data_IF_832526096056
#
_entry.id   IF_832526096056
#
_cell.length_a   1.000
_cell.length_b   1.000
_cell.length_c   1.000
_cell.angle_alpha   90.00
_cell.angle_beta   90.00
_cell.angle_gamma   90.00
#
_symmetry.space_group_name_H-M   'P 1'
#
loop_
_entity.id
_entity.type
_entity.pdbx_description
1 polymer ?
#
# COMPACT_ATOMS: atom_id res chain seq x y z
N UNK A 1 -10.96 -37.02 -23.55
CA UNK A 1 -9.50 -36.46 -23.02
C UNK A 1 -9.15 -35.00 -23.57
N UNK A 2 -9.99 -34.05 -22.78
CA UNK A 2 -9.08 -32.48 -23.47
C UNK A 2 -7.70 -32.29 -22.94
N UNK A 3 -7.07 -31.93 -23.82
CA UNK A 3 -5.33 -31.90 -23.45
C UNK A 3 -5.34 -30.42 -22.91
N UNK A 4 -5.33 -30.33 -22.12
CA UNK A 4 -4.86 -28.36 -21.36
C UNK A 4 -3.60 -28.10 -22.05
N UNK A 5 -3.34 -27.34 -22.36
CA UNK A 5 -2.13 -26.35 -22.64
C UNK A 5 -1.59 -25.38 -21.44
N UNK A 6 -1.12 -25.50 -20.53
CA UNK A 6 -0.16 -24.31 -20.13
C UNK A 6 0.71 -23.27 -20.96
N UNK A 7 0.31 -22.44 -20.83
CA UNK A 7 1.42 -21.04 -21.52
C UNK A 7 1.91 -20.25 -20.48
N UNK A 8 3.00 -19.86 -19.94
CA UNK A 8 3.29 -18.77 -19.64
C UNK A 8 4.12 -18.11 -20.33
N UNK A 9 3.59 -16.79 -20.31
CA UNK A 9 4.15 -15.38 -20.76
C UNK A 9 5.16 -14.45 -19.58
N UNK A 10 6.45 -14.43 -19.79
CA UNK A 10 6.87 -13.61 -19.27
C UNK A 10 6.70 -11.58 -18.89
N UNK A 11 6.70 -11.09 -17.96
CA UNK A 11 5.90 -9.74 -18.02
C UNK A 11 6.90 -8.82 -18.80
N UNK A 12 5.70 -8.39 -19.91
CA UNK A 12 6.60 -7.45 -20.50
C UNK A 12 7.39 -6.06 -20.02
N UNK A 13 6.85 -6.06 -18.91
CA UNK A 13 7.80 -4.70 -18.05
C UNK A 13 9.02 -5.28 -17.28
N UNK A 14 10.23 -4.40 -17.99
CA UNK A 14 11.65 -4.29 -17.31
C UNK A 14 11.66 -3.78 -15.65
N UNK A 15 10.88 -4.32 -14.56
CA UNK A 15 11.24 -4.01 -13.28
C UNK A 15 12.40 -3.82 -12.69
N UNK A 16 13.10 -4.27 -13.12
CA UNK A 16 14.88 -4.17 -12.71
C UNK A 16 15.23 -2.64 -13.07
N UNK A 17 14.52 -1.89 -14.48
CA UNK A 17 15.07 -0.49 -14.95
C UNK A 17 14.28 0.54 -14.47
N UNK A 18 12.67 0.01 -14.20
CA UNK A 18 11.84 1.23 -14.12
C UNK A 18 11.21 1.11 -12.76
N UNK A 19 11.69 0.27 -12.24
CA UNK A 19 11.11 0.38 -10.85
C UNK A 19 12.15 0.13 -9.57
N UNK A 20 12.26 1.41 -8.31
CA UNK A 20 12.59 0.96 -7.47
C UNK A 20 12.09 0.64 -6.02
N UNK A 21 12.25 -0.97 -5.95
CA UNK A 21 11.87 -1.05 -4.56
C UNK A 21 12.69 -0.31 -3.28
N UNK A 22 11.68 0.54 -2.52
CA UNK A 22 12.36 1.04 -1.06
C UNK A 22 12.08 0.07 -0.17
N UNK A 23 12.55 -0.47 1.14
CA UNK A 23 12.39 -0.87 2.23
C UNK A 23 13.26 -0.47 3.22
N UNK A 24 12.80 0.67 4.25
CA UNK A 24 13.10 1.14 5.09
C UNK A 24 13.62 -0.38 6.40
N UNK A 25 15.01 0.73 6.42
CA UNK A 25 16.11 -0.70 7.78
C UNK A 25 15.71 -0.33 8.95
N UNK A 26 15.70 1.02 9.70
CA UNK A 26 16.35 1.26 10.60
C UNK A 26 14.68 1.76 10.97
N UNK A 27 13.56 1.03 10.87
CA UNK A 27 12.17 1.04 11.34
C UNK A 27 12.21 0.86 12.89
N UNK A 28 12.70 1.79 14.22
CA UNK A 28 12.29 0.98 15.22
C UNK A 28 11.29 0.17 15.86
N UNK A 29 11.64 -0.58 16.68
CA UNK A 29 10.19 -1.94 16.98
C UNK A 29 9.36 -0.66 17.70
N UNK A 30 8.13 -0.22 17.39
CA UNK A 30 7.68 0.38 18.47
C UNK A 30 6.34 -0.26 18.64
N UNK A 31 5.41 -0.37 19.96
CA UNK A 31 4.82 -0.27 20.33
C UNK A 31 3.30 -0.66 18.86
N UNK A 32 2.99 -2.01 18.48
CA UNK A 32 1.67 -2.00 17.87
C UNK A 32 0.73 -0.64 17.75
N UNK A 33 0.31 -0.20 17.44
CA UNK A 33 -0.95 0.82 17.26
C UNK A 33 -0.45 2.22 18.24
N UNK A 34 0.57 2.33 18.87
CA UNK A 34 1.18 3.26 19.28
C UNK A 34 1.18 4.49 18.82
N UNK A 35 1.43 5.69 19.71
CA UNK A 35 1.66 7.18 18.95
C UNK A 35 3.34 7.22 18.04
N UNK A 36 3.98 6.65 18.88
CA UNK A 36 5.29 6.23 18.93
C UNK A 36 5.55 5.85 17.13
N UNK A 37 4.69 4.89 16.95
CA UNK A 37 4.92 3.76 15.74
C UNK A 37 4.10 4.94 14.47
N UNK A 38 2.73 5.78 15.02
CA UNK A 38 2.24 7.04 13.97
C UNK A 38 3.25 7.76 13.36
N UNK A 39 4.02 8.45 14.86
CA UNK A 39 4.95 9.33 14.22
C UNK A 39 6.16 9.35 13.27
N UNK A 40 6.85 7.52 13.90
CA UNK A 40 7.75 7.10 12.91
C UNK A 40 6.78 7.02 11.46
N UNK A 41 5.67 6.17 11.51
CA UNK A 41 5.08 5.99 9.90
C UNK A 41 5.18 7.43 9.00
N UNK A 42 4.37 8.37 9.83
CA UNK A 42 4.16 10.33 9.42
C UNK A 42 5.66 10.29 9.01
N UNK A 43 6.84 10.34 9.71
CA UNK A 43 8.24 11.02 9.39
C UNK A 43 8.21 10.47 7.46
N UNK A 44 8.54 8.84 8.01
CA UNK A 44 8.51 8.62 6.64
C UNK A 44 8.11 8.69 5.54
N UNK A 45 6.73 8.74 5.85
CA UNK A 45 5.66 9.06 4.49
C UNK A 45 6.16 10.58 3.68
N UNK A 46 6.16 11.60 4.86
CA UNK A 46 6.23 12.90 4.66
C UNK A 46 7.80 13.09 4.09
N UNK A 47 8.40 12.06 3.94
CA UNK A 47 10.39 12.62 3.22
C UNK A 47 10.23 11.82 2.10
N UNK A 48 9.19 10.75 2.23
CA UNK A 48 9.43 10.23 0.84
C UNK A 48 8.15 11.37 -0.37
N UNK A 49 7.41 11.24 0.07
CA UNK A 49 6.33 12.46 -0.57
C UNK A 49 7.22 13.72 -1.19
N UNK A 50 8.11 14.08 -0.34
CA UNK A 50 8.80 15.24 -0.43
C UNK A 50 9.92 15.02 -1.04
N UNK A 51 10.00 14.17 -1.52
CA UNK A 51 11.15 13.13 -2.45
C UNK A 51 11.07 13.23 -3.81
N UNK A 52 9.36 12.80 -4.08
CA UNK A 52 8.91 12.28 -5.25
C UNK A 52 7.92 13.79 -5.71
N UNK A 53 8.20 14.65 -4.95
CA UNK A 53 6.87 15.90 -5.31
C UNK A 53 5.70 16.00 -5.37
N UNK A 54 4.94 14.61 -4.36
CA UNK A 54 3.81 14.55 -4.74
C UNK A 54 3.84 13.20 -5.36
N UNK A 55 2.79 13.26 -6.60
CA UNK A 55 2.20 12.06 -7.20
C UNK A 55 2.74 10.74 -6.59
N UNK A 56 2.04 10.58 -5.37
CA UNK A 56 2.11 9.48 -4.39
C UNK A 56 0.67 8.49 -4.12
N UNK A 57 0.30 7.86 -4.33
CA UNK A 57 -0.70 6.71 -3.25
C UNK A 57 0.28 6.18 -2.41
N UNK A 58 -0.31 6.64 -1.33
CA UNK A 58 -0.72 5.71 0.32
C UNK A 58 -1.46 5.06 0.02
N UNK A 59 -1.43 3.85 0.69
CA UNK A 59 -1.87 3.14 0.55
C UNK A 59 -2.30 1.98 2.79
N UNK A 60 -2.94 2.32 3.06
CA UNK A 60 -3.35 2.25 4.74
C UNK A 60 -4.24 0.42 4.43
N UNK A 61 -3.86 -0.19 5.83
CA UNK A 61 -4.90 -1.43 6.37
C UNK A 61 -5.90 -0.78 6.82
N UNK A 62 -6.07 0.26 7.76
CA UNK A 62 -6.70 0.80 8.17
C UNK A 62 -6.63 2.27 8.22
N UNK A 63 -8.34 2.52 8.48
CA UNK A 63 -8.92 4.04 8.30
C UNK A 63 -8.28 4.72 9.53
N UNK A 64 -8.41 4.36 10.84
CA UNK A 64 -8.03 4.88 12.08
C UNK A 64 -6.32 5.60 12.15
N UNK A 65 -5.47 4.33 11.30
CA UNK A 65 -3.92 4.78 11.20
C UNK A 65 -4.10 6.00 9.81
N UNK A 66 -4.41 5.50 9.29
CA UNK A 66 -4.60 6.76 7.91
C UNK A 66 -4.97 7.98 8.10
N UNK A 67 -6.41 8.06 9.13
CA UNK A 67 -6.93 9.39 9.97
C UNK A 67 -5.51 10.07 10.92
N UNK A 68 -5.16 9.24 11.58
CA UNK A 68 -4.03 9.91 12.42
C UNK A 68 -2.87 10.83 11.61
N UNK A 69 -1.92 10.00 10.29
CA UNK A 69 -1.30 10.34 9.83
C UNK A 69 -1.49 11.44 8.79
N UNK A 70 -2.76 11.00 8.24
CA UNK A 70 -3.29 12.40 7.72
C UNK A 70 -3.18 13.92 8.26
N UNK A 71 -4.23 13.89 9.90
CA UNK A 71 -4.14 15.43 10.27
C UNK A 71 -2.72 15.40 10.66
N UNK A 72 -1.53 14.30 10.85
CA UNK A 72 -0.18 15.07 11.33
C UNK A 72 0.27 15.56 9.88
N UNK A 73 0.35 15.07 9.06
CA UNK A 73 0.88 15.60 7.97
C UNK A 73 0.29 16.92 6.86
N UNK A 74 -1.30 16.91 7.11
CA UNK A 74 -2.04 17.97 6.32
C UNK A 74 -1.52 19.47 5.87
N UNK A 75 -1.14 19.71 6.68
CA UNK A 75 -0.14 21.55 7.30
C UNK A 75 0.96 21.14 7.17
N UNK A 76 1.78 20.19 6.76
CA UNK A 76 3.27 20.11 6.58
C UNK A 76 3.77 19.43 5.62
N UNK A 77 3.40 18.69 4.26
CA UNK A 77 2.90 18.49 2.63
C UNK A 77 2.77 19.61 1.91
N UNK A 78 3.45 20.28 1.21
CA UNK A 78 3.57 21.29 0.50
C UNK A 78 2.34 21.05 -0.78
N UNK A 79 2.16 19.52 -0.65
CA UNK A 79 1.20 19.35 -2.24
C UNK A 79 0.00 19.14 -1.79
N UNK A 80 -1.60 19.80 -2.92
CA UNK A 80 -2.42 18.60 -2.52
C UNK A 80 -2.99 17.34 -1.54
N UNK A 81 -3.16 17.19 -0.59
CA UNK A 81 -3.68 16.31 0.13
C UNK A 81 -5.30 15.83 0.45
N UNK A 82 -5.38 14.48 -0.95
CA UNK A 82 -6.87 13.98 -0.53
C UNK A 82 -7.00 12.34 0.10
N UNK A 83 -7.76 12.38 1.13
CA UNK A 83 -8.24 11.26 1.55
C UNK A 83 -9.34 10.50 0.96
N UNK A 84 -9.60 9.38 1.08
CA UNK A 84 -10.86 8.17 0.35
C UNK A 84 -10.82 7.91 1.48
N UNK A 85 -12.08 8.49 2.35
CA UNK A 85 -13.07 7.80 3.41
C UNK A 85 -13.75 7.28 2.71
N UNK A 86 -13.95 5.83 3.06
CA UNK A 86 -15.32 4.58 2.36
C UNK A 86 -15.95 5.39 1.56
N UNK A 87 -15.66 4.90 0.27
CA UNK A 87 -16.55 4.80 -1.17
C UNK A 87 -16.65 6.39 -1.51
N UNK A 88 -15.78 7.19 -1.37
CA UNK A 88 -15.80 8.47 -1.97
C UNK A 88 -15.22 8.57 -3.49
N UNK A 89 -15.76 7.80 -4.24
CA UNK A 89 -15.29 7.93 -5.87
C UNK A 89 -15.18 9.28 -6.45
N UNK A 90 -16.00 10.40 -5.71
CA UNK A 90 -15.67 11.65 -6.07
C UNK A 90 -13.90 12.39 -5.62
N UNK A 91 -13.89 11.69 -4.48
CA UNK A 91 -12.19 12.28 -4.10
C UNK A 91 -10.97 11.50 -4.77
N UNK A 92 -11.27 10.40 -5.62
CA UNK A 92 -10.32 9.52 -6.55
C UNK A 92 -10.62 10.25 -8.16
N UNK A 93 -11.87 11.28 -8.42
CA UNK A 93 -11.80 11.92 -9.44
C UNK A 93 -11.01 13.32 -9.33
N UNK A 94 -10.95 13.50 -8.09
CA UNK A 94 -10.77 15.14 -7.95
C UNK A 94 -8.85 14.50 -7.47
N UNK A 95 -8.53 13.40 -7.19
CA UNK A 95 -6.76 13.23 -7.24
C UNK A 95 -6.58 13.09 -8.67
N UNK A 96 -7.56 12.97 -9.50
CA UNK A 96 -6.82 12.72 -10.75
C UNK A 96 -6.97 13.92 -11.40
N UNK A 97 -7.73 14.91 -11.12
CA UNK A 97 -7.78 16.28 -11.88
C UNK A 97 -6.80 17.15 -11.03
N UNK A 98 -5.83 16.99 -9.93
CA UNK A 98 -5.09 17.68 -9.16
C UNK A 98 -3.68 17.27 -9.57
N UNK A 99 -2.74 18.32 -9.68
CA UNK A 99 -1.48 17.86 -10.15
C UNK A 99 -0.74 17.63 -8.65
N UNK A 100 0.03 16.95 -9.44
CA UNK A 100 1.08 16.84 -8.01
C UNK A 100 0.78 16.30 -6.41
N UNK A 101 -0.90 15.87 -6.81
CA UNK A 101 -1.54 15.16 -5.50
C UNK A 101 -0.86 14.03 -4.55
N UNK A 102 -1.44 14.07 -3.47
CA UNK A 102 -0.81 13.03 -3.19
C UNK A 102 -2.24 12.54 -2.51
N UNK A 103 -2.77 10.96 -2.89
CA UNK A 103 -3.75 10.36 -2.20
C UNK A 103 -3.90 9.52 -0.97
N UNK A 104 -4.13 9.68 -0.08
CA UNK A 104 -4.46 8.66 0.78
C UNK A 104 -5.62 7.61 0.98
N UNK A 105 -5.34 6.14 1.21
CA UNK A 105 -6.69 5.42 0.84
C UNK A 105 -6.35 4.28 1.79
N UNK A 106 -7.39 3.58 2.08
CA UNK A 106 -7.54 2.34 2.81
C UNK A 106 -8.94 1.97 2.30
N UNK A 107 -8.78 0.30 2.33
CA UNK A 107 -9.68 -0.77 1.73
C UNK A 107 -9.80 -0.57 0.42
N UNK A 108 -10.78 0.08 -0.35
CA UNK A 108 -11.18 0.15 -1.71
C UNK A 108 -10.01 0.75 -3.21
N UNK A 109 -9.62 1.10 -2.56
CA UNK A 109 -8.22 1.39 -3.21
C UNK A 109 -6.56 0.73 -3.59
N UNK A 110 -6.71 -0.26 -2.98
CA UNK A 110 -6.03 -1.85 -2.95
C UNK A 110 -6.52 -1.96 -4.38
N UNK A 111 -7.70 -2.48 -5.18
CA UNK A 111 -7.74 -2.89 -6.24
C UNK A 111 -8.90 -2.00 -7.40
N UNK A 112 -9.10 -2.54 -8.13
CA UNK A 112 -10.18 -1.73 -9.51
C UNK A 112 -9.75 -0.09 -9.28
N UNK A 113 -8.46 0.24 -9.13
CA UNK A 113 -8.21 1.87 -9.35
C UNK A 113 -7.32 1.69 -10.35
N UNK A 114 -7.99 2.77 -11.68
CA UNK A 114 -7.04 2.68 -12.71
C UNK A 114 -5.91 4.49 -13.01
N UNK A 115 -4.98 4.78 -12.47
CA UNK A 115 -4.19 5.34 -12.78
C UNK A 115 -3.15 6.21 -13.64
N UNK A 116 -3.20 6.66 -14.66
CA UNK A 116 -2.83 6.62 -16.04
C UNK A 116 -2.18 7.70 -15.59
N UNK A 117 -0.75 7.57 -16.69
CA UNK A 117 0.31 8.24 -16.73
C UNK A 117 1.18 7.82 -15.62
N UNK A 118 1.50 9.51 -14.93
CA UNK A 118 2.72 9.24 -13.77
C UNK A 118 1.49 10.16 -12.86
N UNK A 119 0.38 9.96 -12.76
CA UNK A 119 -0.45 10.77 -11.55
C UNK A 119 0.13 9.87 -10.10
N UNK A 120 0.81 8.93 -10.61
CA UNK A 120 1.30 7.55 -9.29
C UNK A 120 2.51 7.24 -9.38
N UNK A 121 3.12 7.93 -9.31
CA UNK A 121 4.70 7.50 -9.57
C UNK A 121 5.83 6.92 -8.31
N UNK A 122 5.02 7.07 -7.59
CA UNK A 122 5.33 6.51 -6.10
C UNK A 122 3.81 6.02 -5.61
N UNK A 123 4.38 4.38 -5.15
CA UNK A 123 3.38 3.95 -4.16
C UNK A 123 3.67 3.28 -2.90
N UNK A 124 3.47 4.16 -1.76
CA UNK A 124 3.69 3.81 -0.01
C UNK A 124 2.39 2.64 0.06
N UNK A 125 3.25 1.65 0.49
CA UNK A 125 1.87 0.64 1.54
C UNK A 125 2.74 0.50 2.97
N UNK A 126 1.86 1.00 3.53
CA UNK A 126 2.14 1.25 4.97
C UNK A 126 2.59 -0.17 5.83
N UNK A 127 1.61 -1.11 5.47
CA UNK A 127 1.34 -2.64 6.24
C UNK A 127 0.99 -3.33 4.66
N UNK A 128 1.35 -4.48 4.35
CA UNK A 128 0.89 -5.32 3.84
C UNK A 128 -0.80 -6.16 4.20
N UNK A 129 -1.70 -6.38 3.70
CA UNK A 129 -3.11 -6.59 3.62
C UNK A 129 -3.44 -7.84 4.28
N UNK A 130 -2.52 -8.32 4.68
CA UNK A 130 -2.77 -9.59 5.18
C UNK A 130 -4.34 -10.02 6.31
N UNK A 131 -4.77 -11.05 5.74
CA UNK A 131 -6.12 -11.58 6.40
C UNK A 131 -5.88 -11.63 7.82
N UNK A 132 -7.42 -11.08 8.30
CA UNK A 132 -7.32 -11.40 9.49
C UNK A 132 -7.40 -13.24 9.97
N UNK A 133 -6.36 -13.30 10.83
CA UNK A 133 -6.66 -14.95 11.31
C UNK A 133 -8.09 -14.98 11.81
N UNK A 134 -8.53 -16.26 11.25
CA UNK A 134 -10.04 -16.80 11.34
C UNK A 134 -9.11 -18.45 11.92
N UNK A 135 -10.29 -18.46 12.11
CA UNK A 135 -10.31 -20.41 13.04
C UNK A 135 -9.64 -21.00 11.59
N UNK A 136 -10.10 -20.75 10.87
CA UNK A 136 -10.31 -21.99 9.69
C UNK A 136 -8.84 -22.06 8.93
N UNK A 137 -8.08 -20.36 8.97
CA UNK A 137 -6.75 -20.28 8.13
C UNK A 137 -6.21 -20.21 9.20
N UNK A 138 -6.13 -20.54 10.22
CA UNK A 138 -5.13 -20.95 11.47
C UNK A 138 -5.16 -22.63 11.44
N UNK A 139 -5.95 -23.23 11.37
CA UNK A 139 -5.96 -24.51 11.58
C UNK A 139 -5.26 -25.18 9.98
N UNK A 140 -5.61 -24.25 8.65
CA UNK A 140 -4.94 -24.76 7.45
C UNK A 140 -3.43 -23.83 7.73
N UNK A 141 -3.24 -23.05 8.54
CA UNK A 141 -1.39 -23.00 8.40
C UNK A 141 -0.50 -23.77 9.47
N UNK A 142 -1.46 -24.19 10.15
CA UNK A 142 -0.85 -25.69 10.80
C UNK A 142 -0.27 -27.12 10.27
N UNK A 143 -0.95 -26.98 9.24
CA UNK A 143 -0.94 -27.99 7.68
C UNK A 143 0.25 -28.16 7.58
N UNK A 144 1.36 -26.71 7.30
CA UNK A 144 2.39 -26.89 6.76
C UNK A 144 3.45 -26.15 7.46
N UNK A 145 5.01 -26.81 6.69
CA UNK A 145 6.05 -27.17 8.03
C UNK A 145 6.66 -25.60 8.54
N UNK A 146 6.21 -24.79 8.03
CA UNK A 146 6.57 -22.98 8.52
C UNK A 146 5.14 -22.28 7.87
N UNK A 147 5.93 -20.78 8.75
CA UNK A 147 4.95 -20.08 7.96
C UNK A 147 5.24 -19.63 7.00
N UNK A 148 6.53 -19.63 6.31
CA UNK A 148 7.24 -18.80 5.13
C UNK A 148 6.67 -20.10 4.04
N UNK A 149 6.38 -21.39 4.54
CA UNK A 149 5.64 -22.03 3.56
C UNK A 149 3.75 -21.14 3.06
N UNK A 150 3.69 -21.56 4.29
CA UNK A 150 2.17 -21.12 4.51
C UNK A 150 2.12 -20.05 3.33
N UNK A 151 2.78 -18.59 3.71
CA UNK A 151 2.85 -17.57 2.97
C UNK A 151 3.16 -17.80 1.35
N UNK A 152 3.80 -18.85 1.37
CA UNK A 152 4.28 -18.54 -0.22
C UNK A 152 3.51 -19.61 -0.86
N UNK A 153 2.35 -20.27 -0.39
CA UNK A 153 1.59 -21.31 -0.81
C UNK A 153 0.03 -20.46 -1.10
N UNK A 154 -0.37 -20.00 0.10
CA UNK A 154 -1.59 -19.07 0.19
C UNK A 154 -1.86 -18.01 -0.05
N UNK A 155 -0.95 -16.75 0.39
CA UNK A 155 -1.00 -16.00 0.88
C UNK A 155 0.00 -15.02 -1.21
N UNK A 156 1.06 -15.97 -1.33
CA UNK A 156 1.24 -15.00 -2.99
C UNK A 156 1.68 -16.04 -3.72
N UNK A 157 0.26 -16.51 -3.99
CA UNK A 157 0.61 -17.40 -5.33
C UNK A 157 1.05 -17.34 -6.34
#
# INVERSE_FOLDING_TARGET
MQRVREYVADSPFEYQKNCLLYLPKDLKRCRRGSQEETEMIADHIHSLICSTYGHTLVLFTSYHLMGNVYQMLRDEIPFPMIGVWRHSPEEITRFKQTDNAVLFAAGSCWEGVDFPGDMVSSLIIVKLPFAVPDPISEAEKETYDSLESYIQSIIVP
#
